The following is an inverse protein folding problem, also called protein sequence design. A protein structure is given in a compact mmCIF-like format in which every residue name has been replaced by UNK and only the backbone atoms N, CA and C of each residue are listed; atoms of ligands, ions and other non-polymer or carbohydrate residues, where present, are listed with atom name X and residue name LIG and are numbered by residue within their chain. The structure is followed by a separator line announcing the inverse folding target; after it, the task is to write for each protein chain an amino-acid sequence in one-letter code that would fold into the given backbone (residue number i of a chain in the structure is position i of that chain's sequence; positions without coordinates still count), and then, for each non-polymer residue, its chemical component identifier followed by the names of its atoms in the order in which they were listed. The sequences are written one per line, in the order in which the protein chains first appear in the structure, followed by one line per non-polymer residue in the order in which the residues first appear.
data_IF_446991704464
#
_entry.id   IF_446991704464
#
_cell.length_a   1.000
_cell.length_b   1.000
_cell.length_c   1.000
_cell.angle_alpha   90.00
_cell.angle_beta   90.00
_cell.angle_gamma   90.00
#
_symmetry.space_group_name_H-M   'P 1'
#
loop_
_entity.id
_entity.type
_entity.pdbx_description
1 polymer ?
#
# COMPACT_ATOMS: atom_id res chain seq x y z
N UNK A 1 14.29 -0.91 -15.64
CA UNK A 1 14.25 -0.34 -14.48
C UNK A 1 15.38 0.76 -14.87
N UNK A 2 16.81 -1.00 -14.25
CA UNK A 2 17.81 -0.11 -14.26
C UNK A 2 18.46 1.09 -15.25
N UNK A 3 18.06 0.80 -16.67
CA UNK A 3 18.39 1.95 -17.68
C UNK A 3 17.73 3.10 -17.10
N UNK A 4 16.89 3.20 -16.77
CA UNK A 4 15.58 4.47 -16.04
C UNK A 4 16.50 5.06 -15.08
N UNK A 5 17.24 4.82 -14.20
CA UNK A 5 18.05 4.77 -12.72
C UNK A 5 19.60 5.15 -13.36
N UNK A 6 19.96 5.57 -14.42
CA UNK A 6 21.02 6.20 -14.92
C UNK A 6 20.50 7.11 -15.94
N UNK A 7 19.67 7.78 -16.03
CA UNK A 7 19.05 8.79 -17.13
C UNK A 7 18.57 10.20 -16.64
N UNK A 8 18.62 9.78 -15.07
CA UNK A 8 18.13 11.38 -14.18
C UNK A 8 16.05 11.45 -15.18
N UNK A 9 15.61 10.18 -15.65
CA UNK A 9 14.26 10.79 -15.92
C UNK A 9 13.86 9.92 -15.37
N UNK A 10 12.06 10.58 -14.69
CA UNK A 10 11.13 9.38 -14.17
C UNK A 10 10.69 8.22 -15.37
N UNK A 11 10.46 7.09 -14.75
CA UNK A 11 10.19 6.05 -15.52
C UNK A 11 8.48 6.35 -16.14
N UNK A 12 8.62 6.22 -17.44
CA UNK A 12 7.53 6.60 -18.06
C UNK A 12 6.25 5.34 -17.75
N UNK A 13 4.67 5.51 -18.12
CA UNK A 13 4.02 4.40 -18.15
C UNK A 13 3.93 3.95 -20.00
N UNK A 14 4.38 2.64 -20.20
CA UNK A 14 3.85 2.81 -21.55
C UNK A 14 2.27 3.15 -21.94
N UNK A 15 1.54 3.72 -21.32
CA UNK A 15 0.39 4.17 -21.83
C UNK A 15 0.06 5.94 -21.39
N UNK A 16 1.44 6.49 -21.20
CA UNK A 16 1.47 7.64 -21.50
C UNK A 16 0.85 8.46 -22.60
N UNK A 17 -0.02 9.88 -22.13
CA UNK A 17 -0.34 10.04 -23.27
C UNK A 17 -1.91 9.49 -23.88
N UNK A 18 -2.20 8.29 -23.29
CA UNK A 18 -3.26 7.52 -23.97
C UNK A 18 -4.37 7.88 -23.35
N UNK A 19 -4.41 7.69 -21.56
CA UNK A 19 -5.62 7.88 -20.54
C UNK A 19 -5.45 8.58 -19.88
N UNK A 20 -6.48 8.53 -18.84
CA UNK A 20 -6.48 9.63 -17.39
C UNK A 20 -5.16 9.57 -16.60
N UNK A 21 -4.10 8.64 -16.70
CA UNK A 21 -3.50 8.38 -15.64
C UNK A 21 -2.23 9.81 -14.94
N UNK A 22 -1.84 10.19 -15.87
CA UNK A 22 -0.94 11.02 -15.84
C UNK A 22 -2.05 12.60 -15.29
N UNK A 23 -3.14 12.97 -15.80
CA UNK A 23 -4.01 14.10 -15.09
C UNK A 23 -4.33 13.80 -13.91
N UNK A 24 -4.79 12.08 -13.32
CA UNK A 24 -5.07 11.81 -12.14
C UNK A 24 -3.64 11.81 -11.28
N UNK A 25 -2.76 11.57 -11.70
CA UNK A 25 -1.79 11.63 -10.54
C UNK A 25 -0.94 13.27 -10.41
N UNK A 26 -1.38 14.13 -11.62
CA UNK A 26 -1.09 15.43 -11.33
C UNK A 26 -1.80 15.87 -10.14
N UNK A 27 -3.30 15.60 -10.51
CA UNK A 27 -4.08 15.94 -9.01
C UNK A 27 -3.82 15.32 -7.91
N UNK A 28 -3.41 13.99 -7.49
CA UNK A 28 -2.94 13.68 -6.68
C UNK A 28 -1.98 14.43 -6.32
N UNK A 29 -0.56 14.62 -7.01
CA UNK A 29 0.75 15.16 -6.65
C UNK A 29 0.38 16.56 -5.83
N UNK A 30 -0.73 17.27 -6.42
CA UNK A 30 -1.07 18.69 -5.73
C UNK A 30 -1.84 18.80 -4.74
N UNK A 31 -2.60 17.99 -3.97
CA UNK A 31 -3.59 17.46 -3.04
C UNK A 31 -2.44 18.02 -1.44
N UNK A 32 -2.60 18.25 -0.68
CA UNK A 32 -2.29 18.16 0.45
C UNK A 32 -3.20 17.16 1.31
N UNK A 33 -4.05 16.31 1.19
CA UNK A 33 -5.00 15.47 1.56
C UNK A 33 -5.74 14.60 0.70
N UNK A 34 -6.26 13.30 0.94
CA UNK A 34 -6.92 12.20 -0.24
C UNK A 34 -7.64 11.45 0.57
N UNK A 35 -8.96 11.35 0.47
CA UNK A 35 -9.99 10.17 0.79
C UNK A 35 -10.50 9.18 -0.22
N UNK A 36 -9.67 8.28 -0.20
CA UNK A 36 -9.93 7.15 -0.74
C UNK A 36 -11.36 6.14 -0.36
N UNK A 37 -12.26 5.84 -1.41
CA UNK A 37 -13.66 5.23 -0.66
C UNK A 37 -13.77 3.83 -1.98
N UNK A 38 -13.54 3.32 -1.25
CA UNK A 38 -13.53 1.73 -2.42
C UNK A 38 -14.35 0.62 -1.79
N UNK A 39 -14.98 -0.30 -2.70
CA UNK A 39 -16.23 -1.27 -2.00
C UNK A 39 -15.09 -2.52 -2.07
N UNK A 40 -15.43 -3.33 -0.77
CA UNK A 40 -14.71 -4.55 -0.42
C UNK A 40 -15.37 -5.67 -1.76
N UNK A 41 -14.41 -6.07 -2.63
CA UNK A 41 -14.78 -7.58 -3.29
C UNK A 41 -14.41 -8.69 -3.29
N UNK A 42 -14.64 -10.34 -3.31
CA UNK A 42 -14.52 -10.82 -2.85
C UNK A 42 -12.58 -10.75 -1.56
N UNK A 43 -13.20 -9.97 -0.57
CA UNK A 43 -12.56 -9.95 0.54
C UNK A 43 -11.31 -8.62 0.54
N UNK A 44 -11.11 -8.21 -0.64
CA UNK A 44 -10.39 -7.35 -1.06
C UNK A 44 -10.95 -5.90 -1.63
N UNK A 45 -9.92 -5.40 -1.94
CA UNK A 45 -10.51 -3.85 -2.87
C UNK A 45 -10.95 -4.28 -4.41
N UNK A 46 -12.05 -3.57 -5.22
CA UNK A 46 -12.85 -3.75 -6.22
C UNK A 46 -11.32 -3.96 -6.79
N UNK A 47 -11.52 -4.46 -8.03
CA UNK A 47 -10.11 -4.88 -8.91
C UNK A 47 -9.58 -3.37 -10.15
N UNK A 48 -10.82 -2.63 -9.92
CA UNK A 48 -10.44 -1.32 -10.92
C UNK A 48 -9.54 -0.84 -9.52
N UNK A 49 -9.12 -0.74 -8.46
CA UNK A 49 -8.62 0.21 -7.62
C UNK A 49 -6.80 -0.31 -7.94
N UNK A 50 -7.16 -2.40 -8.02
CA UNK A 50 -5.49 -2.43 -8.56
C UNK A 50 -5.15 -2.48 -10.29
N UNK A 51 -6.13 -2.16 -10.65
CA UNK A 51 -5.62 -1.82 -12.34
C UNK A 51 -5.65 0.00 -12.11
N UNK A 52 -5.73 0.53 -11.33
CA UNK A 52 -5.17 1.37 -11.08
C UNK A 52 -4.08 1.96 -10.35
N UNK A 53 -3.96 0.96 -9.18
CA UNK A 53 -2.75 1.26 -8.39
C UNK A 53 -1.20 0.96 -9.13
N UNK A 54 -1.52 -0.09 -9.52
CA UNK A 54 -0.63 -0.90 -10.38
C UNK A 54 0.26 -0.31 -11.37
N UNK A 55 -0.13 0.71 -12.06
CA UNK A 55 0.06 2.00 -12.52
C UNK A 55 1.06 2.84 -12.07
N UNK A 56 1.23 2.96 -11.15
CA UNK A 56 2.10 4.03 -9.60
C UNK A 56 3.37 3.87 -9.48
N UNK A 57 4.05 2.79 -10.32
CA UNK A 57 5.08 2.35 -9.80
C UNK A 57 6.01 3.63 -10.72
N UNK A 58 5.99 4.23 -12.07
CA UNK A 58 6.36 4.82 -12.40
C UNK A 58 6.47 6.89 -11.66
N UNK A 59 5.23 6.71 -10.60
CA UNK A 59 5.11 7.70 -9.69
C UNK A 59 5.60 7.45 -8.50
N UNK A 60 5.85 6.71 -7.78
CA UNK A 60 6.90 6.31 -6.36
C UNK A 60 7.56 7.39 -6.43
N UNK A 61 7.32 8.00 -4.79
CA UNK A 61 7.86 8.88 -4.82
C UNK A 61 9.97 8.18 -4.46
N UNK A 62 10.01 7.24 -3.51
CA UNK A 62 11.00 6.53 -3.38
C UNK A 62 11.62 6.39 -4.67
N UNK A 63 11.31 5.92 -6.17
CA UNK A 63 12.18 5.89 -6.79
C UNK A 63 12.46 6.92 -7.74
N UNK A 64 11.64 7.98 -7.91
CA UNK A 64 11.85 9.20 -8.26
C UNK A 64 13.15 9.74 -7.57
N UNK A 65 13.29 9.98 -5.90
CA UNK A 65 14.11 9.98 -5.25
C UNK A 65 15.21 9.26 -5.33
N UNK A 66 15.10 8.23 -5.75
CA UNK A 66 16.40 7.09 -6.25
C UNK A 66 16.98 7.61 -7.63
N UNK A 67 15.84 8.13 -8.19
CA UNK A 67 16.47 8.49 -10.06
C UNK A 67 16.95 9.80 -10.06
N UNK A 68 17.16 10.46 -8.59
CA UNK A 68 17.41 12.15 -8.64
C UNK A 68 16.72 12.76 -9.37
N UNK A 69 15.21 12.69 -9.34
CA UNK A 69 14.32 13.62 -10.26
C UNK A 69 13.75 14.34 -9.18
N UNK A 70 13.56 13.92 -7.90
CA UNK A 70 12.89 14.64 -6.86
C UNK A 70 13.64 14.62 -5.30
N UNK A 71 14.12 15.67 -4.73
CA UNK A 71 14.75 15.64 -3.33
C UNK A 71 13.71 14.82 -2.84
N UNK A 72 13.23 15.02 -2.21
CA UNK A 72 11.90 14.50 -1.29
C UNK A 72 10.55 13.94 -1.80
N UNK A 73 9.74 13.42 -1.18
CA UNK A 73 8.69 12.75 -1.16
C UNK A 73 7.96 13.95 -0.53
N UNK A 74 6.60 14.44 -0.95
CA UNK A 74 5.68 15.85 -0.99
C UNK A 74 4.96 14.80 0.94
N UNK A 75 4.94 15.93 1.40
CA UNK A 75 4.35 15.62 3.13
C UNK A 75 2.71 15.70 2.70
N UNK A 76 2.09 14.66 2.81
CA UNK A 76 0.66 14.36 2.37
C UNK A 76 0.01 13.55 3.35
N UNK A 77 -1.41 13.69 3.51
CA UNK A 77 -2.43 12.76 4.42
C UNK A 77 -3.55 12.08 4.16
N UNK A 78 -4.10 10.84 4.29
CA UNK A 78 -5.05 10.56 3.86
C UNK A 78 -6.02 9.62 4.96
N UNK A 79 -7.46 9.58 4.01
CA UNK A 79 -8.65 8.82 4.98
C UNK A 79 -8.95 7.80 4.23
N UNK A 80 -9.09 6.31 4.69
CA UNK A 80 -9.56 5.13 4.06
C UNK A 80 -11.05 4.83 4.56
N UNK A 81 -11.95 4.72 3.32
CA UNK A 81 -13.15 4.31 3.46
C UNK A 81 -13.47 2.83 2.45
N UNK A 82 -13.77 2.29 3.66
CA UNK A 82 -14.34 0.90 2.38
C UNK A 82 -16.03 0.31 2.74
N UNK A 83 -16.55 -0.56 2.35
CA UNK A 83 -17.75 -0.66 2.43
C UNK A 83 -18.18 -2.41 1.64
N UNK A 84 -18.53 -2.84 2.61
CA UNK A 84 -18.54 -4.41 2.19
C UNK A 84 -19.81 -5.13 2.13
N UNK A 85 -20.27 -6.18 2.28
CA UNK A 85 -21.48 -6.74 2.02
C UNK A 85 -22.07 -7.75 3.35
N UNK A 86 -20.91 -7.99 4.13
CA UNK A 86 -20.40 -8.79 5.15
C UNK A 86 -19.67 -8.26 6.53
N UNK A 87 -19.67 -9.24 7.21
CA UNK A 87 -18.65 -8.59 8.30
C UNK A 87 -17.31 -8.90 8.47
N UNK A 88 -16.58 -8.56 9.27
CA UNK A 88 -15.23 -8.28 8.90
C UNK A 88 -14.41 -9.21 8.50
N UNK A 89 -14.46 -11.06 8.81
CA UNK A 89 -14.36 -12.01 7.59
C UNK A 89 -14.54 -11.27 6.16
N UNK A 90 -15.06 -11.33 5.63
CA UNK A 90 -15.42 -10.70 4.37
C UNK A 90 -14.95 -9.89 3.76
N UNK A 91 -14.19 -9.41 4.61
CA UNK A 91 -13.56 -7.43 4.12
C UNK A 91 -11.84 -7.75 4.55
N UNK A 92 -11.29 -8.69 5.20
CA UNK A 92 -9.98 -8.58 6.26
C UNK A 92 -8.82 -7.84 5.09
N UNK A 93 -8.65 -8.11 3.58
CA UNK A 93 -7.98 -7.76 2.84
C UNK A 93 -8.09 -6.69 2.20
N UNK A 94 -9.61 -5.93 2.69
CA UNK A 94 -9.58 -4.38 2.22
C UNK A 94 -8.95 -3.21 2.27
N UNK A 95 -8.84 -3.04 3.55
CA UNK A 95 -7.99 -1.82 4.21
C UNK A 95 -6.00 -1.80 3.83
N UNK A 96 -5.76 -3.26 3.72
CA UNK A 96 -4.25 -3.23 3.57
C UNK A 96 -4.27 -3.09 2.52
N UNK A 97 -5.10 -3.82 1.13
CA UNK A 97 -5.17 -3.24 -0.17
C UNK A 97 -5.39 -1.90 -0.88
N UNK A 98 -5.61 -0.93 0.45
CA UNK A 98 -6.11 0.41 0.35
C UNK A 98 -4.46 0.98 0.53
N UNK A 99 -4.50 0.87 1.35
CA UNK A 99 -3.42 1.75 2.74
C UNK A 99 -2.11 1.38 2.32
N UNK A 100 -1.39 0.13 1.56
CA UNK A 100 -0.58 0.07 0.52
C UNK A 100 0.20 0.98 -0.72
N UNK A 101 -0.99 0.94 -1.65
CA UNK A 101 -0.54 2.22 -2.50
C UNK A 101 -0.56 3.50 -1.75
N UNK A 102 -1.31 3.80 -0.42
CA UNK A 102 -1.08 5.13 -0.04
C UNK A 102 0.08 5.75 0.20
N UNK A 103 0.77 4.67 1.18
CA UNK A 103 2.16 4.51 1.58
C UNK A 103 3.06 4.69 0.26
N UNK A 104 3.07 4.06 -0.60
CA UNK A 104 4.06 4.06 -1.39
C UNK A 104 4.16 5.43 -2.40
N UNK A 105 2.74 6.33 -2.31
CA UNK A 105 2.39 7.25 -2.60
C UNK A 105 3.09 8.58 -1.05
N UNK A 106 3.31 8.51 0.06
CA UNK A 106 4.01 8.87 0.72
C UNK A 106 2.63 9.86 1.71
N UNK A 107 1.61 9.21 1.82
CA UNK A 107 0.50 9.52 2.36
C UNK A 107 0.10 8.86 3.66
N UNK A 108 0.31 9.23 4.56
CA UNK A 108 0.14 9.27 6.00
C UNK A 108 -1.44 9.35 5.95
N UNK A 109 -1.80 7.87 6.28
CA UNK A 109 -3.09 7.71 6.46
C UNK A 109 -3.39 7.66 8.50
N UNK A 110 -4.53 8.90 8.57
CA UNK A 110 -4.92 9.26 9.67
C UNK A 110 -5.92 8.85 10.27
N UNK A 111 -6.69 8.28 9.53
CA UNK A 111 -8.27 7.36 9.96
C UNK A 111 -8.63 6.50 8.75
N UNK A 112 -9.28 5.65 9.31
CA UNK A 112 -9.55 4.50 8.30
C UNK A 112 -11.05 4.27 9.25
N UNK A 113 -12.21 3.69 7.93
CA UNK A 113 -13.74 3.51 8.54
C UNK A 113 -13.64 2.45 7.62
N UNK A 114 -14.46 1.11 8.11
CA UNK A 114 -15.20 -0.05 7.43
C UNK A 114 -16.99 -0.29 7.46
N UNK A 115 -17.68 -0.10 6.88
CA UNK A 115 -19.28 -0.52 6.75
C UNK A 115 -19.23 -2.00 6.47
N UNK A 116 -19.95 -2.02 7.49
CA UNK A 116 -19.79 -3.73 7.40
C UNK A 116 -21.74 -4.03 7.19
N UNK A 117 -21.96 -5.17 6.56
CA UNK A 117 -23.71 -5.14 6.31
C UNK A 117 -24.16 -4.21 5.12
N UNK A 118 -23.26 -3.54 4.09
CA UNK A 118 -23.37 -2.71 3.62
C UNK A 118 -23.44 -3.59 1.82
N UNK A 119 -24.39 -4.48 1.60
CA UNK A 119 -24.28 -5.38 0.58
C UNK A 119 -24.61 -4.00 -0.88
N UNK A 120 -25.87 -3.65 -0.43
CA UNK A 120 -27.02 -3.11 -1.69
C UNK A 120 -26.21 -1.60 -1.81
N UNK A 121 -26.47 -1.07 -3.34
CA UNK A 121 -25.58 0.24 -3.73
C UNK A 121 -26.72 1.49 -2.58
N UNK A 122 -26.01 2.33 -2.07
CA UNK A 122 -26.88 3.50 -1.52
C UNK A 122 -27.54 2.99 0.06
N UNK A 123 -27.10 1.81 0.19
CA UNK A 123 -27.49 1.30 1.77
C UNK A 123 -26.84 1.91 2.85
N UNK A 124 -25.67 2.10 2.80
CA UNK A 124 -24.92 3.49 3.83
C UNK A 124 -25.74 4.49 3.94
N UNK A 125 -26.04 5.57 3.20
CA UNK A 125 -26.62 6.17 3.15
C UNK A 125 -28.07 6.54 3.87
N UNK A 126 -28.40 5.31 4.71
CA UNK A 126 -29.30 5.51 5.80
C UNK A 126 -29.04 4.98 6.62
N UNK A 127 -28.09 4.53 7.17
CA UNK A 127 -27.05 4.01 8.24
C UNK A 127 -26.21 5.21 9.28
N UNK A 128 -27.07 6.05 9.78
CA UNK A 128 -26.40 7.77 10.37
C UNK A 128 -24.82 7.14 11.10
N UNK A 129 -24.78 6.16 12.13
CA UNK A 129 -23.37 5.43 11.92
C UNK A 129 -21.83 5.75 11.18
N UNK A 130 -22.44 4.97 9.85
CA UNK A 130 -21.49 5.08 9.22
C UNK A 130 -21.16 6.60 8.34
N UNK A 131 -22.45 7.62 8.36
CA UNK A 131 -22.26 9.03 7.28
C UNK A 131 -21.78 9.85 8.80
N UNK A 132 -21.64 9.83 10.12
CA UNK A 132 -21.39 10.17 11.05
C UNK A 132 -19.83 9.98 11.02
N UNK A 133 -19.32 8.58 10.65
CA UNK A 133 -17.99 8.21 11.44
C UNK A 133 -17.22 8.79 9.30
N UNK A 134 -17.80 9.06 8.83
CA UNK A 134 -17.25 9.41 7.01
C UNK A 134 -17.04 10.72 7.37
N UNK A 135 -17.69 11.78 8.22
CA UNK A 135 -17.86 13.09 8.17
C UNK A 135 -17.02 13.10 8.82
N UNK A 136 -16.90 12.49 10.66
CA UNK A 136 -15.65 12.63 11.04
C UNK A 136 -14.17 12.13 10.89
N UNK A 137 -13.66 11.03 9.74
CA UNK A 137 -12.69 11.02 9.35
C UNK A 137 -12.75 12.02 7.95
N UNK A 138 -13.53 12.71 7.35
CA UNK A 138 -13.58 14.24 6.48
C UNK A 138 -12.97 14.73 7.69
N UNK A 139 -12.95 15.23 8.13
CA UNK A 139 -12.83 16.25 9.31
C UNK A 139 -11.28 15.82 9.80
N UNK A 140 -11.14 14.41 10.12
CA UNK A 140 -9.67 13.81 10.55
C UNK A 140 -8.50 14.57 9.34
N UNK A 141 -8.73 14.19 8.24
CA UNK A 141 -8.33 14.55 7.18
C UNK A 141 -8.00 15.76 7.51
N UNK A 142 -9.10 16.70 6.80
CA UNK A 142 -8.68 18.11 6.80
C UNK A 142 -8.34 19.27 8.09
N UNK A 143 -8.25 18.67 8.81
CA UNK A 143 -7.55 18.67 10.28
C UNK A 143 -5.88 18.71 9.97
N UNK A 144 -5.79 17.37 9.25
CA UNK A 144 -4.90 17.22 9.91
C UNK A 144 -3.57 17.85 8.48
N UNK A 145 -4.40 17.63 7.65
CA UNK A 145 -3.71 19.11 6.35
C UNK A 145 -3.20 20.43 6.85
N UNK A 146 -3.58 20.64 8.38
CA UNK A 146 -3.07 21.83 8.81
C UNK A 146 -2.17 21.72 9.66
N UNK A 147 -1.38 20.59 9.75
CA UNK A 147 -0.85 20.50 11.12
C UNK A 147 0.61 20.16 10.40
N UNK A 148 1.98 20.49 10.59
CA UNK A 148 3.15 19.87 10.46
C UNK A 148 3.14 18.42 10.43
N UNK A 149 3.71 17.75 9.34
CA UNK A 149 3.64 16.72 8.59
C UNK A 149 4.16 15.36 10.00
N UNK A 150 5.43 15.94 10.77
CA UNK A 150 5.51 15.14 11.88
C UNK A 150 4.92 15.06 13.34
N UNK A 151 4.00 16.53 13.17
CA UNK A 151 2.75 16.49 14.34
C UNK A 151 1.28 15.12 13.92
N UNK A 152 1.44 14.95 12.89
CA UNK A 152 0.24 14.53 12.59
C UNK A 152 0.79 12.85 12.24
N UNK A 153 -0.57 12.35 13.30
CA UNK A 153 -0.96 11.14 13.99
C UNK A 153 -1.85 10.60 13.39
N UNK A 154 -1.96 9.19 13.54
CA UNK A 154 -3.40 8.26 13.89
C UNK A 154 -4.50 8.58 14.56
N UNK A 155 -5.51 9.48 14.25
CA UNK A 155 -6.80 9.81 14.91
C UNK A 155 -7.85 9.19 14.92
N UNK A 156 -8.07 7.86 14.07
CA UNK A 156 -9.14 7.03 14.28
C UNK A 156 -9.43 6.81 15.25
N UNK A 157 -10.91 5.99 14.97
CA UNK A 157 -11.53 4.92 16.26
C UNK A 157 -11.09 3.34 15.53
N UNK A 158 -10.69 2.99 14.49
CA UNK A 158 -10.38 1.83 14.15
C UNK A 158 -8.88 1.66 15.31
N UNK A 159 -9.12 1.04 16.02
CA UNK A 159 -7.55 0.51 16.56
C UNK A 159 -7.05 -1.19 16.46
N UNK A 160 -5.79 -1.30 15.49
CA UNK A 160 -6.00 -2.57 15.20
C UNK A 160 -4.54 -3.19 15.65
N UNK A 161 -3.99 -4.47 15.51
CA UNK A 161 -2.55 -4.50 16.47
C UNK A 161 -1.60 -4.31 16.05
N UNK A 162 -1.22 -3.26 14.57
CA UNK A 162 -0.23 -2.43 14.36
C UNK A 162 0.09 -1.18 14.76
N UNK A 163 0.67 -1.04 16.00
CA UNK A 163 0.52 0.48 16.52
C UNK A 163 1.24 1.58 15.61
N UNK A 164 1.73 1.12 14.61
CA UNK A 164 2.40 2.02 13.43
C UNK A 164 1.04 2.40 12.12
N UNK A 165 0.23 1.38 11.82
CA UNK A 165 -0.60 2.09 10.71
C UNK A 165 -2.32 1.63 11.52
N UNK A 166 -2.20 0.57 12.32
CA UNK A 166 -3.54 0.54 12.93
C UNK A 166 -4.29 -0.77 12.61
N UNK A 167 -3.62 -1.24 11.39
CA UNK A 167 -4.65 -2.46 10.73
C UNK A 167 -4.20 -4.28 11.82
N UNK A 168 -5.54 -4.34 11.53
CA UNK A 168 -5.33 -5.77 12.03
C UNK A 168 -4.64 -7.27 11.67
N UNK A 169 -3.93 -7.11 10.16
CA UNK A 169 -3.58 -8.19 9.85
C UNK A 169 -2.10 -8.31 9.95
N UNK A 170 -1.89 -9.74 10.61
CA UNK A 170 -0.16 -9.44 11.25
C UNK A 170 0.08 -10.79 10.51
N UNK A 171 1.08 -10.90 9.76
CA UNK A 171 1.75 -12.32 8.91
C UNK A 171 2.76 -12.95 9.95
N UNK A 172 3.32 -14.00 10.33
CA UNK A 172 4.42 -14.49 10.58
C UNK A 172 5.25 -14.59 9.32
N UNK A 173 6.38 -13.52 10.13
CA UNK A 173 7.15 -12.85 9.19
C UNK A 173 8.79 -14.36 8.59
N UNK A 174 9.29 -13.84 7.72
CA UNK A 174 10.48 -14.61 7.38
C UNK A 174 11.54 -13.22 7.14
N UNK A 175 12.74 -14.04 7.08
CA UNK A 175 14.02 -13.32 7.17
C UNK A 175 13.99 -12.65 5.65
N UNK A 176 14.30 -11.01 5.82
CA UNK A 176 13.84 -10.03 4.68
C UNK A 176 15.89 -10.73 3.79
N UNK A 177 15.70 -10.47 2.24
CA UNK A 177 16.79 -10.33 1.75
C UNK A 177 18.44 -9.67 2.40
N UNK A 178 18.40 -8.39 3.30
CA UNK A 178 19.29 -8.42 4.31
C UNK A 178 19.54 -9.09 5.38
N UNK A 179 19.34 -10.37 5.55
CA UNK A 179 19.09 -11.04 6.84
C UNK A 179 18.29 -10.22 8.31
N UNK A 180 17.64 -9.53 8.10
CA UNK A 180 16.72 -8.97 9.21
C UNK A 180 15.60 -9.86 9.33
N UNK A 181 14.80 -10.07 10.53
CA UNK A 181 14.19 -11.04 10.60
C UNK A 181 13.34 -10.26 12.10
N UNK A 182 12.20 -10.50 12.14
CA UNK A 182 11.21 -10.37 13.06
C UNK A 182 10.38 -11.80 13.40
N UNK A 183 9.62 -11.96 14.36
CA UNK A 183 9.03 -13.28 14.32
C UNK A 183 7.56 -12.79 13.74
N UNK A 184 6.92 -11.99 13.34
CA UNK A 184 5.65 -11.24 12.97
C UNK A 184 6.16 -9.89 12.35
N UNK A 185 4.84 -9.72 10.95
CA UNK A 185 4.97 -8.36 10.96
C UNK A 185 3.40 -7.86 10.18
N UNK A 186 3.35 -6.49 10.17
CA UNK A 186 1.91 -5.79 9.62
C UNK A 186 2.50 -5.93 7.96
N UNK A 187 0.89 -6.98 7.70
CA UNK A 187 0.92 -6.73 6.28
C UNK A 187 0.57 -5.62 5.70
N UNK A 188 0.41 -4.90 6.04
CA UNK A 188 -0.20 -3.34 5.81
C UNK A 188 1.40 -2.29 5.70
N UNK A 189 1.91 -2.30 6.77
CA UNK A 189 2.91 -1.35 6.34
C UNK A 189 4.51 -1.92 6.65
N UNK A 190 4.49 -3.61 6.79
CA UNK A 190 6.01 -4.14 7.13
C UNK A 190 6.61 -4.03 8.64
N UNK A 191 5.68 -2.98 9.29
CA UNK A 191 6.38 -2.99 11.14
C UNK A 191 6.44 -4.75 10.94
N UNK A 192 8.10 -4.43 11.85
CA UNK A 192 8.23 -6.19 12.80
C UNK A 192 7.90 -6.21 13.76
N UNK A 193 7.96 -7.40 14.50
CA UNK A 193 7.73 -7.57 15.97
C UNK A 193 7.20 -8.70 16.77
N UNK A 194 6.59 -8.74 17.70
CA UNK A 194 6.28 -10.01 18.51
C UNK A 194 5.08 -9.23 19.18
N UNK A 195 4.17 -10.27 19.59
CA UNK A 195 2.69 -10.51 20.89
C UNK A 195 3.66 -10.49 21.42
N UNK A 196 3.30 -9.38 23.11
CA UNK A 196 3.52 -10.11 24.47
C UNK A 196 1.90 -9.56 25.02
N UNK A 197 2.25 -9.67 26.69
CA UNK A 197 0.91 -9.82 27.11
C UNK A 197 1.19 -8.49 27.73
N UNK A 198 0.65 -7.38 27.98
CA UNK A 198 0.19 -5.94 28.78
C UNK A 198 0.36 -6.32 29.81
N UNK A 199 0.46 -5.19 30.94
CA UNK A 199 0.01 -5.41 32.70
C UNK A 199 -1.11 -6.21 32.77
N UNK A 200 -1.66 -5.74 32.21
CA UNK A 200 -3.62 -6.30 32.43
C UNK A 200 -4.07 -7.61 31.64
N UNK A 201 -2.86 -8.48 31.49
CA UNK A 201 -2.41 -10.05 30.20
C UNK A 201 -3.42 -9.87 29.40
N UNK A 202 -3.27 -8.32 28.62
CA UNK A 202 -3.96 -8.58 27.17
C UNK A 202 -2.80 -8.68 25.95
N UNK A 203 -3.33 -9.50 24.86
CA UNK A 203 -2.01 -9.62 23.93
C UNK A 203 -1.89 -7.62 22.96
N UNK A 204 -0.60 -7.71 22.99
CA UNK A 204 -0.28 -7.02 22.14
C UNK A 204 0.57 -6.85 21.32
N UNK A 205 0.69 -6.16 20.00
CA UNK A 205 1.94 -5.91 18.81
C UNK A 205 3.11 -5.40 19.73
N UNK A 206 4.40 -5.27 19.99
CA UNK A 206 5.30 -4.69 20.19
C UNK A 206 5.99 -4.71 18.93
N UNK A 207 6.91 -3.34 18.98
CA UNK A 207 7.82 -3.07 17.98
C UNK A 207 9.21 -4.19 18.29
N UNK A 208 9.99 -4.48 17.42
CA UNK A 208 11.49 -5.03 17.77
C UNK A 208 12.24 -3.25 17.58
N UNK A 209 13.20 -3.38 17.98
CA UNK A 209 13.93 -2.41 17.96
C UNK A 209 14.46 -1.73 16.68
N UNK A 210 14.27 -2.68 15.69
CA UNK A 210 14.67 -2.15 14.40
C UNK A 210 13.19 -2.32 13.40
N UNK A 211 11.95 -2.42 14.12
CA UNK A 211 11.23 -3.07 13.95
C UNK A 211 10.61 -2.17 12.56
N UNK A 212 11.43 -0.84 12.18
CA UNK A 212 10.57 -0.29 11.37
C UNK A 212 11.47 -0.12 9.95
N UNK A 213 12.30 -0.73 10.12
CA UNK A 213 13.46 -0.58 8.78
C UNK A 213 12.98 -1.16 7.18
N UNK A 214 12.04 -2.10 7.37
CA UNK A 214 11.14 -2.17 5.99
C UNK A 214 9.71 -1.89 6.13
N UNK A 215 9.74 -0.62 7.11
CA UNK A 215 8.08 -0.36 7.09
C UNK A 215 7.88 0.73 6.04
N UNK A 216 6.57 -0.11 5.17
CA UNK A 216 6.64 0.93 3.93
C UNK A 216 6.11 1.96 4.03
N UNK A 217 6.12 2.99 5.17
CA UNK A 217 5.16 4.28 5.76
C UNK A 217 6.45 5.33 5.64
N UNK A 218 7.45 4.65 5.44
CA UNK A 218 8.68 5.87 5.60
C UNK A 218 9.13 5.43 4.63
N UNK A 219 9.84 6.94 3.68
CA UNK A 219 10.43 6.83 2.67
C UNK A 219 11.75 5.64 2.57
N UNK A 220 12.59 5.17 3.77
CA UNK A 220 13.87 4.26 4.19
C UNK A 220 13.49 2.87 4.26
N UNK A 221 12.18 2.76 4.63
CA UNK A 221 11.76 1.16 4.17
C UNK A 221 11.48 0.77 2.85
N UNK A 222 10.98 2.20 1.92
CA UNK A 222 10.52 1.79 0.64
C UNK A 222 12.21 2.02 -0.61
N UNK A 223 12.81 2.91 0.11
CA UNK A 223 13.99 2.44 -0.08
C UNK A 223 14.82 1.66 -0.34
N UNK A 224 14.87 0.47 0.89
CA UNK A 224 15.49 -0.64 1.04
C UNK A 224 14.45 -1.72 -0.09
N UNK A 225 13.35 -1.50 -0.49
CA UNK A 225 13.16 -2.26 -1.00
C UNK A 225 13.72 -2.47 -2.21
N UNK A 226 14.05 -0.76 -2.93
CA UNK A 226 14.40 -0.36 -4.29
C UNK A 226 15.97 -0.82 -3.92
N UNK A 227 16.81 -0.84 -3.07
CA UNK A 227 18.46 -1.74 -3.03
C UNK A 227 17.42 -2.95 -3.19
N UNK A 228 16.62 -4.16 -2.61
CA UNK A 228 16.53 -5.48 -2.79
C UNK A 228 15.83 -5.72 -4.36
N UNK A 229 15.27 -4.84 -5.30
CA UNK A 229 14.70 -4.99 -6.29
C UNK A 229 16.01 -4.94 -7.25
N UNK A 230 17.06 -3.82 -6.68
CA UNK A 230 18.68 -3.74 -7.65
C UNK A 230 19.59 -4.83 -7.17
N UNK A 231 19.54 -5.48 -6.15
CA UNK A 231 20.67 -6.69 -6.43
C UNK A 231 19.73 -8.15 -7.07
N UNK A 232 18.28 -8.21 -6.71
CA UNK A 232 17.56 -9.26 -7.83
C UNK A 232 17.56 -9.24 -9.60
N UNK A 233 17.61 -7.76 -9.95
CA UNK A 233 17.74 -7.23 -11.10
C UNK A 233 19.44 -7.63 -11.40
N UNK A 234 20.55 -7.44 -10.66
CA UNK A 234 22.06 -7.60 -10.99
C UNK A 234 22.74 -9.17 -11.35
N UNK A 235 21.58 -9.87 -9.99
CA UNK A 235 21.53 -11.54 -10.33
C UNK A 235 20.82 -11.78 -11.68
N UNK A 236 19.52 -11.43 -12.42
CA UNK A 236 19.00 -11.58 -13.27
C UNK A 236 19.65 -11.52 -14.49
N UNK A 237 20.72 -10.71 -14.47
CA UNK A 237 21.39 -10.32 -15.81
C UNK A 237 23.38 -10.84 -15.69
N UNK A 238 23.65 -11.21 -14.59
CA UNK A 238 24.18 -12.20 -14.47
C UNK A 238 24.38 -13.63 -15.40
N UNK A 239 22.70 -14.09 -15.24
CA UNK A 239 22.17 -15.23 -15.69
C UNK A 239 21.15 -15.12 -17.07
N UNK A 240 21.46 -13.94 -17.23
CA UNK A 240 19.87 -13.71 -18.39
C UNK A 240 20.02 -14.40 -19.69
N UNK A 241 21.39 -15.26 -20.64
CA UNK A 241 21.35 -15.99 -21.68
C UNK A 241 21.04 -17.28 -21.19
N UNK A 242 21.18 -17.84 -19.74
CA UNK A 242 20.80 -19.28 -19.41
C UNK A 242 18.69 -19.24 -19.20
N UNK A 243 18.38 -17.66 -18.15
CA UNK A 243 17.14 -17.33 -18.01
C UNK A 243 16.38 -17.24 -19.77
N UNK A 244 17.07 -16.96 -20.62
CA UNK A 244 16.31 -16.12 -21.85
C UNK A 244 16.27 -17.56 -22.57
N UNK A 245 17.80 -18.55 -22.64
CA UNK A 245 17.62 -19.91 -23.23
C UNK A 245 15.85 -21.15 -22.75
N UNK A 246 15.71 -20.64 -21.36
CA UNK A 246 15.11 -21.62 -20.24
C UNK A 246 13.77 -21.04 -20.66
N UNK A 247 13.32 -19.86 -21.33
CA UNK A 247 12.10 -19.19 -21.38
C UNK A 247 11.62 -19.62 -23.37
N UNK A 248 12.68 -19.96 -23.99
CA UNK A 248 12.50 -20.46 -25.14
C UNK A 248 11.88 -21.59 -25.05
N UNK A 249 12.08 -22.67 -24.47
CA UNK A 249 11.07 -23.54 -24.23
C UNK A 249 9.83 -23.60 -24.37
N UNK A 250 9.13 -22.45 -23.52
CA UNK A 250 7.79 -22.23 -23.39
C UNK A 250 7.06 -20.98 -24.74
N UNK A 251 8.25 -20.61 -25.27
CA UNK A 251 7.64 -19.29 -25.98
C UNK A 251 6.40 -20.11 -27.07
N UNK A 252 6.56 -21.47 -27.26
CA UNK A 252 5.64 -22.30 -28.55
C UNK A 252 5.16 -23.20 -27.82
N UNK A 253 4.86 -23.28 -26.45
CA UNK A 253 4.28 -23.86 -25.90
C UNK A 253 2.68 -23.29 -26.45
N UNK A 254 1.98 -24.33 -26.64
CA UNK A 254 0.51 -24.13 -27.40
C UNK A 254 -0.40 -24.81 -25.81
N UNK A 255 -0.91 -24.14 -24.75
CA UNK A 255 -1.68 -24.73 -24.10
C UNK A 255 -2.96 -25.47 -24.76
N UNK A 256 -3.25 -26.40 -24.07
CA UNK A 256 -4.32 -27.48 -24.60
C UNK A 256 -5.41 -26.71 -24.45
N UNK A 257 -6.28 -26.23 -25.26
CA UNK A 257 -7.48 -26.28 -25.18
C UNK A 257 -8.22 -27.00 -24.63
N UNK A 258 -8.88 -26.31 -23.33
CA UNK A 258 -9.88 -27.22 -22.35
C UNK A 258 -11.53 -26.95 -22.93
N UNK A 259 -11.75 -26.18 -23.66
CA UNK A 259 -12.82 -25.82 -24.01
C UNK A 259 -13.03 -26.27 -25.42
N UNK A 260 -13.99 -27.13 -26.42
CA UNK A 260 -14.67 -27.18 -27.41
C UNK A 260 -15.06 -25.59 -27.52
N UNK A 261 -14.73 -24.83 -29.31
CA UNK A 261 -15.71 -24.18 -29.43
C UNK A 261 -17.11 -24.62 -29.97
#
# INVERSE_FOLDING_TARGET
MMQVMMKKQPPKCIFSGKDDMEAIMAEMASCDGLIVSIPSFTVGPHGLWKVFTDRWLPYEWALQIKAGVVDKAPERVAGIICTGGATLNWQTLTLAGLGIPMFMQSFKVVDMMMGKRMASPGHVSIVPKYLEQAHKLGENVANACKLPYDEVKYVGEMQGWCPVCHNNLMLKAEPHWDGLSYKYECAMCSAGGDFELDENGELKFVLAPNGLEHCRLFNEGRANHLDELGEIHAEFFKHKEEVMGAMNKYRNYKPRRMFKD
#
